data_IF_222123772745
#
_entry.id   IF_222123772745
#
_cell.length_a   1.000
_cell.length_b   1.000
_cell.length_c   1.000
_cell.angle_alpha   90.00
_cell.angle_beta   90.00
_cell.angle_gamma   90.00
#
_symmetry.space_group_name_H-M   'P 1'
#
loop_
_entity.id
_entity.type
_entity.pdbx_description
1 polymer ?
#
# COMPACT_ATOMS: atom_id res chain seq x y z
N UNK A 1 23.86 -12.69 2.50
CA UNK A 1 23.22 -13.06 3.30
C UNK A 1 21.42 -13.38 2.26
N UNK A 2 20.96 -14.65 2.05
CA UNK A 2 19.95 -14.40 1.45
C UNK A 2 18.68 -14.73 2.33
N UNK A 3 17.64 -13.93 1.71
CA UNK A 3 16.37 -13.90 2.60
C UNK A 3 15.32 -14.40 2.49
N UNK A 4 15.02 -15.11 3.80
CA UNK A 4 14.24 -16.90 3.87
C UNK A 4 12.88 -16.08 3.54
N UNK A 5 12.32 -16.82 2.14
CA UNK A 5 10.36 -16.52 2.25
C UNK A 5 9.84 -16.83 3.51
N UNK A 6 8.77 -15.65 3.57
CA UNK A 6 7.72 -16.11 4.59
C UNK A 6 7.00 -17.52 4.99
N UNK A 7 7.00 -17.92 5.72
CA UNK A 7 6.22 -19.60 6.20
C UNK A 7 5.27 -19.45 5.86
N UNK A 8 4.13 -18.39 5.85
CA UNK A 8 2.47 -18.07 4.97
C UNK A 8 2.65 -17.15 4.07
N UNK A 9 2.53 -17.27 2.82
CA UNK A 9 2.75 -16.26 2.03
C UNK A 9 0.76 -15.70 1.78
N UNK A 10 0.51 -15.13 0.77
CA UNK A 10 -0.64 -15.03 0.25
C UNK A 10 -0.76 -14.08 -1.04
N UNK A 11 -1.74 -14.95 -1.39
CA UNK A 11 -1.77 -14.24 -2.92
C UNK A 11 -2.25 -12.51 -2.87
N UNK A 12 -2.14 -11.73 -3.95
CA UNK A 12 -2.61 -10.42 -3.68
C UNK A 12 -3.83 -10.63 -4.24
N UNK A 13 -4.52 -9.66 -3.68
CA UNK A 13 -6.49 -9.15 -4.41
C UNK A 13 -5.92 -8.03 -5.43
N UNK A 14 -6.83 -8.49 -6.23
CA UNK A 14 -6.87 -7.63 -7.12
C UNK A 14 -7.07 -5.90 -7.15
N UNK A 15 -5.96 -5.29 -7.87
CA UNK A 15 -5.61 -3.96 -7.19
C UNK A 15 -5.08 -3.41 -5.80
N UNK A 16 -4.27 -4.43 -5.17
CA UNK A 16 -3.97 -4.90 -3.76
C UNK A 16 -2.88 -3.82 -4.08
N UNK A 17 -2.51 -2.66 -2.79
CA UNK A 17 -1.57 -2.29 -2.38
C UNK A 17 -0.39 -2.81 -1.78
N UNK A 18 0.78 -2.39 -1.83
CA UNK A 18 1.70 -3.17 -1.00
C UNK A 18 1.57 -2.74 0.28
N UNK A 19 0.85 -1.73 0.82
CA UNK A 19 0.53 -1.52 2.32
C UNK A 19 -0.96 -3.11 3.01
N UNK A 20 -1.75 -2.93 1.99
CA UNK A 20 -2.67 -3.79 2.37
C UNK A 20 -2.15 -5.04 2.13
N UNK A 21 -0.91 -5.76 0.95
CA UNK A 21 -0.50 -7.02 1.76
C UNK A 21 0.15 -7.44 2.62
N UNK A 22 0.85 -6.36 3.13
CA UNK A 22 1.31 -6.35 4.74
C UNK A 22 0.80 -6.10 5.62
N UNK A 23 -0.46 -5.48 5.72
CA UNK A 23 -1.23 -5.98 6.85
C UNK A 23 -2.23 -6.98 6.74
N UNK A 24 -2.60 -7.72 5.77
CA UNK A 24 -3.15 -9.27 5.30
C UNK A 24 -1.91 -9.98 5.50
N UNK A 25 -0.72 -10.02 5.39
CA UNK A 25 0.49 -10.89 5.97
C UNK A 25 0.89 -10.98 7.08
N UNK A 26 0.46 -9.52 8.06
CA UNK A 26 1.00 -9.80 10.01
C UNK A 26 -0.31 -10.11 10.48
N UNK A 27 -1.67 -9.92 9.70
CA UNK A 27 -3.03 -10.74 10.45
C UNK A 27 -2.47 -12.22 10.51
N UNK A 28 -2.51 -12.62 9.09
CA UNK A 28 -2.43 -14.05 8.92
C UNK A 28 -1.30 -14.50 9.21
N UNK A 29 0.07 -14.00 10.19
CA UNK A 29 1.07 -14.84 10.78
C UNK A 29 1.11 -14.48 11.57
N UNK A 30 0.21 -13.60 12.29
CA UNK A 30 0.04 -13.15 13.99
C UNK A 30 1.21 -12.35 13.98
N UNK A 31 1.74 -11.46 12.98
CA UNK A 31 2.97 -11.07 13.16
C UNK A 31 2.63 -9.50 13.24
N UNK A 32 3.43 -8.81 13.33
CA UNK A 32 2.71 -7.06 13.28
C UNK A 32 3.28 -6.29 11.53
N UNK A 33 2.74 -5.43 11.35
CA UNK A 33 3.18 -4.76 9.94
C UNK A 33 4.84 -4.41 9.98
N UNK A 34 5.01 -4.15 10.67
CA UNK A 34 6.58 -3.65 11.29
C UNK A 34 7.41 -4.25 10.99
N UNK A 35 7.49 -5.99 11.48
CA UNK A 35 7.94 -6.82 11.57
C UNK A 35 8.25 -7.56 9.64
N UNK A 36 6.80 -8.12 9.26
CA UNK A 36 6.50 -8.38 8.24
C UNK A 36 7.69 -7.30 6.98
N UNK A 37 6.83 -5.54 7.14
CA UNK A 37 7.78 -5.47 6.13
C UNK A 37 9.31 -5.13 6.53
N UNK A 38 10.09 -5.35 7.73
CA UNK A 38 11.51 -5.63 7.73
C UNK A 38 11.93 -6.75 7.42
N UNK A 39 11.23 -7.57 7.69
CA UNK A 39 11.63 -9.20 6.86
C UNK A 39 11.63 -8.71 5.33
N UNK A 40 10.69 -8.31 4.84
CA UNK A 40 10.79 -8.10 3.00
C UNK A 40 11.91 -7.18 2.42
N UNK A 41 13.01 -6.11 3.62
CA UNK A 41 13.91 -5.48 2.83
C UNK A 41 13.21 -4.14 2.84
N UNK A 42 11.96 -3.49 3.48
CA UNK A 42 11.40 -2.57 2.86
C UNK A 42 11.22 -1.41 4.45
N UNK A 43 11.69 -1.96 5.65
CA UNK A 43 12.11 -1.02 6.44
C UNK A 43 13.15 -0.30 6.26
N UNK A 44 13.38 0.66 6.74
CA UNK A 44 14.71 1.73 6.78
C UNK A 44 15.44 1.61 7.92
N UNK A 45 16.54 2.18 8.51
CA UNK A 45 16.95 1.85 9.73
C UNK A 45 16.59 2.59 10.73
N UNK A 46 15.55 3.22 10.36
CA UNK A 46 14.79 4.74 11.05
C UNK A 46 13.39 4.90 11.86
N UNK A 47 12.80 3.15 11.57
CA UNK A 47 11.42 3.10 12.36
C UNK A 47 11.03 2.18 11.27
N UNK A 48 9.21 1.89 11.82
CA UNK A 48 8.49 0.88 11.07
C UNK A 48 7.62 1.37 9.86
N UNK A 49 7.80 2.75 9.67
CA UNK A 49 7.51 3.21 8.33
C UNK A 49 8.09 2.65 7.26
N UNK A 50 7.36 1.95 6.24
CA UNK A 50 7.20 1.95 5.20
C UNK A 50 7.66 3.28 4.14
N UNK A 51 9.17 3.54 4.01
CA UNK A 51 8.72 5.39 3.22
C UNK A 51 7.92 5.50 2.10
N UNK A 52 7.13 6.46 2.10
CA UNK A 52 6.32 6.80 1.35
C UNK A 52 6.57 6.93 0.00
N UNK A 53 8.17 6.77 -0.16
CA UNK A 53 8.92 6.67 -1.65
C UNK A 53 8.73 4.79 -1.65
N UNK A 54 8.96 4.29 -1.18
CA UNK A 54 8.70 3.03 -1.44
C UNK A 54 7.51 2.19 -1.30
N UNK A 55 6.22 2.95 -2.03
CA UNK A 55 4.98 3.07 -1.96
C UNK A 55 4.56 3.30 -3.91
N UNK A 56 5.70 4.20 -4.05
CA UNK A 56 5.64 4.79 -5.35
C UNK A 56 6.33 3.52 -6.30
N UNK A 57 7.30 3.15 -5.83
CA UNK A 57 8.54 2.40 -6.25
C UNK A 57 9.63 2.32 -5.90
N UNK A 58 10.00 0.64 -6.18
CA UNK A 58 11.44 -0.21 -5.40
C UNK A 58 12.91 0.40 -6.18
N UNK A 59 13.66 0.13 -5.78
CA UNK A 59 14.94 -0.32 -6.51
C UNK A 59 14.84 -2.09 -7.34
N UNK A 60 15.19 -2.13 -8.14
CA UNK A 60 15.11 -3.47 -8.56
C UNK A 60 15.72 -4.51 -7.90
N UNK A 61 17.15 -4.40 -7.13
CA UNK A 61 17.55 -5.09 -6.23
C UNK A 61 16.13 -5.45 -4.59
N UNK A 62 15.70 -4.60 -4.52
CA UNK A 62 14.98 -4.46 -3.29
C UNK A 62 13.47 -5.09 -3.91
N UNK A 63 13.16 -4.56 -4.69
CA UNK A 63 11.97 -5.19 -5.35
C UNK A 63 11.71 -7.18 -5.51
N UNK A 64 12.94 -6.98 -6.40
CA UNK A 64 13.61 -8.88 -6.40
C UNK A 64 13.38 -9.72 -4.51
N UNK A 65 14.24 -8.69 -3.79
CA UNK A 65 13.85 -9.50 -2.82
C UNK A 65 12.82 -9.64 -1.65
N UNK A 66 12.08 -8.28 -2.19
CA UNK A 66 10.55 -8.18 -1.48
C UNK A 66 9.92 -9.72 -2.08
N UNK A 67 9.54 -9.27 -3.17
CA UNK A 67 9.20 -10.68 -3.79
C UNK A 67 9.23 -12.16 -3.87
N UNK A 68 10.85 -12.21 -3.64
CA UNK A 68 11.41 -13.20 -3.01
C UNK A 68 10.71 -14.02 -1.50
N UNK A 69 10.66 -12.55 -1.04
CA UNK A 69 10.72 -13.08 0.34
C UNK A 69 9.14 -13.07 0.96
N UNK A 70 8.09 -12.21 -0.13
CA UNK A 70 6.35 -12.57 0.21
C UNK A 70 6.29 -13.73 -1.27
N UNK A 71 7.12 -14.86 -1.80
CA UNK A 71 6.93 -15.46 -2.58
C UNK A 71 6.08 -15.28 -3.84
N UNK A 72 6.14 -14.44 -4.08
CA UNK A 72 5.30 -13.55 -5.26
C UNK A 72 6.18 -13.28 -6.35
N UNK A 73 6.11 -13.78 -8.00
CA UNK A 73 6.80 -12.85 -8.77
C UNK A 73 6.78 -11.86 -8.85
N UNK A 74 7.68 -10.94 -9.75
CA UNK A 74 8.70 -9.91 -10.04
C UNK A 74 6.81 -8.74 -10.53
N UNK A 75 6.48 -9.47 -11.47
CA UNK A 75 5.08 -8.32 -11.98
C UNK A 75 4.06 -8.20 -11.37
N UNK A 76 4.00 -9.07 -9.89
CA UNK A 76 2.67 -9.28 -8.83
C UNK A 76 3.06 -8.43 -8.15
N UNK A 77 4.50 -8.09 -7.80
CA UNK A 77 5.15 -7.48 -6.62
C UNK A 77 5.04 -5.72 -7.35
N UNK A 78 5.24 -5.87 -8.35
CA UNK A 78 5.15 -4.27 -8.90
C UNK A 78 3.59 -3.91 -8.95
N UNK A 79 3.30 -4.82 -9.08
CA UNK A 79 2.08 -4.27 -9.65
C UNK A 79 0.87 -4.35 -7.67
N UNK A 80 1.92 -4.05 -7.04
CA UNK A 80 1.65 -3.72 -5.54
C UNK A 80 1.65 -2.30 -5.15
N UNK A 81 2.73 -1.83 -5.92
CA UNK A 81 3.40 -0.20 -6.19
C UNK A 81 2.52 0.59 -6.99
N UNK A 82 2.50 1.82 -7.14
CA UNK A 82 2.00 2.98 -7.33
C UNK A 82 2.45 3.53 -8.90
N UNK A 83 3.81 3.52 -8.79
CA UNK A 83 4.45 3.99 -10.51
C UNK A 83 3.94 3.24 -11.49
N UNK A 84 3.14 2.25 -11.56
CA UNK A 84 2.53 1.11 -12.81
C UNK A 84 1.11 1.89 -12.75
N UNK A 85 0.63 2.73 -12.24
CA UNK A 85 -0.47 3.92 -12.72
C UNK A 85 0.19 5.06 -13.15
N UNK A 86 1.00 5.08 -13.39
CA UNK A 86 1.81 6.25 -14.52
C UNK A 86 1.16 6.30 -15.74
N UNK A 87 1.05 4.99 -16.06
CA UNK A 87 0.73 4.85 -17.50
C UNK A 87 -0.68 5.82 -17.74
N UNK A 88 -1.74 5.77 -16.68
CA UNK A 88 -2.97 6.70 -16.84
C UNK A 88 -2.84 7.77 -16.10
N UNK A 89 -2.06 7.76 -15.26
CA UNK A 89 -2.06 8.76 -14.15
C UNK A 89 -0.84 9.74 -14.15
N UNK A 90 -1.05 10.65 -15.18
CA UNK A 90 0.57 11.64 -15.83
C UNK A 90 1.08 11.99 -14.44
N UNK A 91 0.33 12.55 -13.41
CA UNK A 91 0.71 13.08 -12.40
C UNK A 91 2.61 12.08 -11.48
N UNK A 92 2.00 10.84 -12.07
CA UNK A 92 2.43 9.40 -11.34
C UNK A 92 3.83 8.96 -12.51
N UNK A 93 3.75 9.40 -13.67
CA UNK A 93 4.89 9.04 -14.86
C UNK A 93 5.96 10.32 -14.54
N UNK A 94 7.16 9.35 -14.29
CA UNK A 94 8.63 10.22 -14.59
C UNK A 94 8.61 11.42 -15.93
N UNK A 95 7.92 10.59 -16.94
CA UNK A 95 8.16 11.07 -18.46
C UNK A 95 7.11 11.75 -18.11
N UNK A 96 6.24 12.28 -17.83
CA UNK A 96 5.50 13.34 -17.56
C UNK A 96 6.06 15.01 -16.63
N UNK A 97 6.98 14.46 -15.62
CA UNK A 97 7.80 15.03 -15.19
C UNK A 97 8.47 16.62 -15.34
N UNK A 98 8.79 16.26 -16.92
CA UNK A 98 9.17 17.73 -17.24
C UNK A 98 7.77 18.42 -17.83
N UNK A 99 6.66 18.64 -17.37
CA UNK A 99 5.64 19.23 -17.99
C UNK A 99 5.49 20.35 -16.88
N UNK A 100 5.47 19.72 -15.55
CA UNK A 100 5.28 20.32 -14.11
C UNK A 100 6.51 21.07 -13.81
N UNK A 101 6.26 22.52 -13.63
CA UNK A 101 7.38 23.33 -13.12
C UNK A 101 8.30 22.40 -12.13
N UNK A 102 9.81 23.18 -11.61
CA UNK A 102 10.38 22.42 -10.51
C UNK A 102 9.48 22.26 -9.37
N UNK A 103 9.06 22.98 -8.76
CA UNK A 103 8.42 22.89 -6.98
C UNK A 103 7.12 21.75 -7.64
N UNK A 104 6.71 21.47 -9.23
CA UNK A 104 5.47 19.89 -8.44
C UNK A 104 6.38 18.76 -8.56
N UNK A 105 7.82 18.50 -9.04
CA UNK A 105 8.62 17.83 -8.75
C UNK A 105 9.33 17.82 -6.90
N UNK A 106 8.92 18.66 -6.61
CA UNK A 106 9.39 18.53 -5.09
C UNK A 106 8.21 17.97 -4.30
N UNK A 107 6.63 17.83 -4.83
CA UNK A 107 5.69 17.67 -3.77
C UNK A 107 4.33 16.52 -4.78
N UNK A 108 4.95 15.42 -5.12
CA UNK A 108 4.73 14.52 -5.54
C UNK A 108 3.27 14.08 -4.48
N UNK A 109 3.30 14.75 -3.15
CA UNK A 109 1.91 14.35 -2.17
C UNK A 109 1.08 15.13 -2.80
N UNK A 110 0.58 16.05 -3.49
CA UNK A 110 -0.19 16.61 -4.05
C UNK A 110 -0.99 15.83 -5.02
N UNK A 111 -0.79 15.07 -6.06
CA UNK A 111 -1.65 14.01 -6.62
C UNK A 111 -1.69 12.76 -6.56
N UNK A 112 -1.18 12.21 -5.12
CA UNK A 112 -0.79 11.24 -4.36
C UNK A 112 -0.94 11.27 -2.87
N UNK A 113 -1.99 10.55 -2.42
CA UNK A 113 -1.84 10.16 -0.95
C UNK A 113 -1.00 9.09 -0.57
N UNK A 114 0.20 9.70 -0.08
CA UNK A 114 1.21 8.83 0.67
C UNK A 114 1.42 8.46 1.69
N UNK A 115 0.45 9.14 2.96
CA UNK A 115 0.92 9.13 4.17
C UNK A 115 -0.51 8.72 4.64
N UNK A 116 -1.64 9.11 3.79
CA UNK A 116 -2.88 8.63 4.16
C UNK A 116 -3.73 8.15 2.67
N UNK A 117 -4.46 7.06 3.22
CA UNK A 117 -5.30 6.54 1.69
C UNK A 117 -7.04 6.54 2.02
N UNK A 118 -7.39 6.72 0.89
CA UNK A 118 -8.94 6.62 1.56
C UNK A 118 -9.39 5.26 1.20
N UNK A 119 -10.79 5.24 1.61
CA UNK A 119 -11.12 3.44 1.22
C UNK A 119 -12.44 3.09 1.23
N UNK A 120 -12.98 2.11 1.22
CA UNK A 120 -14.49 2.12 0.94
C UNK A 120 -15.02 0.69 2.26
N UNK A 121 -15.13 0.91 2.93
CA UNK A 121 -15.43 0.22 4.35
C UNK A 121 -16.09 -1.59 4.12
N UNK A 122 -17.12 -1.30 3.01
CA UNK A 122 -17.78 -2.52 2.36
C UNK A 122 -16.63 -3.05 1.72
N UNK A 123 -15.82 -2.71 0.87
CA UNK A 123 -14.75 -3.02 0.40
C UNK A 123 -13.76 -3.91 0.84
N UNK A 124 -13.05 -3.19 2.11
CA UNK A 124 -12.46 -3.69 2.87
C UNK A 124 -12.86 -4.58 3.58
N UNK A 125 -13.90 -4.55 4.31
CA UNK A 125 -15.13 -5.42 5.12
C UNK A 125 -14.50 -7.09 3.91
N UNK A 126 -14.27 -7.06 2.74
CA UNK A 126 -14.09 -8.03 2.47
C UNK A 126 -15.56 -9.10 1.99
N UNK A 127 -16.66 -8.72 1.92
CA UNK A 127 -17.47 -9.29 2.64
C UNK A 127 -18.07 -9.99 0.87
N UNK A 128 -17.53 -10.10 -0.19
CA UNK A 128 -17.74 -10.87 -1.47
C UNK A 128 -16.65 -12.12 -1.48
N UNK A 129 -15.75 -12.46 -0.63
CA UNK A 129 -14.54 -13.51 -0.76
C UNK A 129 -14.55 -14.03 0.56
N UNK A 130 -14.27 -15.52 1.12
CA UNK A 130 -14.51 -16.41 2.30
C UNK A 130 -12.50 -15.77 2.54
N UNK A 131 -11.98 -15.48 1.58
CA UNK A 131 -10.70 -15.39 2.17
C UNK A 131 -10.48 -13.49 2.89
N UNK A 132 -11.43 -13.03 2.16
CA UNK A 132 -11.75 -11.14 2.46
C UNK A 132 -12.63 -11.17 3.65
N UNK A 133 -12.90 -12.30 4.05
CA UNK A 133 -14.37 -12.44 5.56
C UNK A 133 -13.21 -12.65 6.73
N UNK A 134 -12.32 -13.01 6.57
CA UNK A 134 -11.24 -14.02 6.94
C UNK A 134 -10.41 -12.71 7.60
N UNK A 135 -9.56 -12.30 6.41
CA UNK A 135 -8.50 -11.46 6.77
C UNK A 135 -8.68 -9.42 5.67
N UNK A 136 -10.31 -9.34 5.64
CA UNK A 136 -10.64 -8.55 5.22
C UNK A 136 -10.06 -8.41 3.34
N UNK A 137 -10.96 -7.04 3.26
CA UNK A 137 -10.70 -7.36 1.46
C UNK A 137 -9.44 -6.58 1.25
N UNK A 138 -9.42 -6.03 -0.16
CA UNK A 138 -8.57 -5.40 -0.48
C UNK A 138 -7.84 -3.84 -0.26
N UNK A 139 -6.79 -3.37 0.23
CA UNK A 139 -6.32 -2.10 0.14
C UNK A 139 -5.96 -1.31 -1.01
N UNK A 140 -6.99 -1.12 -1.69
CA UNK A 140 -6.93 -0.75 -3.09
C UNK A 140 -5.68 0.25 -3.53
N UNK A 141 -4.85 0.26 -4.38
CA UNK A 141 -3.76 1.22 -4.57
C UNK A 141 -4.48 2.79 -5.46
N UNK A 142 -5.63 2.37 -6.42
CA UNK A 142 -5.98 3.21 -6.55
C UNK A 142 -6.63 4.51 -5.70
N UNK A 143 -6.96 3.71 -4.07
CA UNK A 143 -7.52 4.50 -3.72
C UNK A 143 -6.22 5.84 -2.46
N UNK A 144 -5.14 5.63 -3.36
CA UNK A 144 -3.74 6.47 -3.07
C UNK A 144 -4.26 7.80 -4.23
N UNK A 145 -5.06 7.99 -5.37
CA UNK A 145 -4.82 8.93 -6.09
C UNK A 145 -6.21 10.11 -5.87
N UNK A 146 -6.38 10.74 -5.84
CA UNK A 146 -7.52 11.87 -5.00
C UNK A 146 -8.43 11.84 -6.65
N UNK A 147 -8.18 11.82 -7.67
CA UNK A 147 -9.66 11.06 -8.72
C UNK A 147 -10.22 10.43 -8.56
N UNK A 148 -9.54 9.29 -7.96
CA UNK A 148 -10.24 7.77 -6.86
C UNK A 148 -11.63 8.40 -6.06
N UNK A 149 -12.28 9.59 -5.81
CA UNK A 149 -12.90 10.06 -4.29
C UNK A 149 -14.52 9.09 -4.13
N UNK A 150 -14.70 8.06 -5.46
CA UNK A 150 -15.50 7.30 -5.02
C UNK A 150 -15.49 5.95 -4.97
N UNK A 151 -16.26 4.83 -4.63
CA UNK A 151 -16.46 3.20 -4.73
C UNK A 151 -17.06 3.51 -5.67
N UNK A 152 -17.12 3.34 -6.87
CA UNK A 152 -17.62 2.50 -8.21
C UNK A 152 -18.80 1.63 -7.55
N UNK A 153 -18.59 0.40 -7.01
CA UNK A 153 -18.86 -1.08 -6.86
C UNK A 153 -20.15 -0.62 -5.57
N UNK A 154 -19.95 0.24 -4.76
CA UNK A 154 -20.90 0.46 -3.55
C UNK A 154 -21.23 1.87 -3.66
N UNK A 155 -21.54 2.30 -4.94
CA UNK A 155 -21.66 4.27 -4.98
C UNK A 155 -21.77 4.49 -4.32
N UNK A 156 -20.79 4.91 -3.25
CA UNK A 156 -20.68 5.81 -1.86
C UNK A 156 -19.05 6.47 -2.01
N UNK A 157 -18.70 7.65 -1.66
CA UNK A 157 -17.77 8.52 -1.28
C UNK A 157 -16.63 7.82 -0.57
N UNK A 158 -15.35 7.77 -0.85
CA UNK A 158 -14.63 6.95 0.32
C UNK A 158 -14.34 8.04 1.45
N UNK A 159 -13.62 7.12 1.91
CA UNK A 159 -14.17 7.79 3.83
C UNK A 159 -12.02 7.66 3.77
N UNK A 160 -11.58 8.96 4.73
CA UNK A 160 -10.53 9.35 4.86
C UNK A 160 -10.20 8.86 6.67
N UNK A 161 -11.07 8.56 7.00
CA UNK A 161 -11.02 8.75 8.70
C UNK A 161 -11.86 7.15 8.97
N UNK A 162 -11.51 6.25 10.29
CA UNK A 162 -12.23 5.69 10.52
C UNK A 162 -13.37 5.94 11.41
N UNK A 163 -14.41 5.98 11.04
CA UNK A 163 -15.87 6.21 11.52
C UNK A 163 -15.85 5.96 13.14
N UNK A 164 -14.95 4.89 13.92
CA UNK A 164 -15.17 4.88 15.08
C UNK A 164 -14.54 5.41 16.17
N UNK A 165 -13.34 5.61 15.77
CA UNK A 165 -12.02 6.46 16.28
C UNK A 165 -11.96 8.01 15.82
N UNK A 166 -12.56 7.97 14.70
CA UNK A 166 -11.79 9.29 13.73
C UNK A 166 -10.39 9.49 13.73
N UNK A 167 -9.93 8.70 13.39
CA UNK A 167 -8.31 8.73 13.06
C UNK A 167 -8.05 8.61 11.54
N UNK A 168 -7.26 9.65 11.11
CA UNK A 168 -6.50 9.52 9.67
C UNK A 168 -5.58 8.64 9.42
N UNK A 169 -5.18 8.49 10.63
CA UNK A 169 -3.76 7.86 10.22
C UNK A 169 -4.03 5.72 11.07
N UNK A 170 -3.35 4.59 10.41
CA UNK A 170 -2.82 3.66 10.79
C UNK A 170 -2.00 3.77 12.21
N UNK A 171 -1.76 4.65 12.42
CA UNK A 171 -0.71 5.02 13.77
C UNK A 171 -1.30 3.92 14.98
N UNK A 172 -1.19 3.42 15.29
CA UNK A 172 -1.68 2.93 16.85
C UNK A 172 -0.07 3.12 17.54
N UNK A 173 -0.51 4.43 18.07
CA UNK A 173 -0.13 4.64 19.73
C UNK A 173 1.25 4.19 19.89
N UNK A 174 1.89 5.36 21.01
CA UNK A 174 1.65 5.16 21.93
C UNK A 174 2.86 6.64 22.99
N UNK A 175 2.67 7.67 23.28
CA UNK A 175 2.93 8.79 24.25
C UNK A 175 2.13 9.52 24.70
N UNK A 176 1.39 8.48 25.69
CA UNK A 176 0.62 9.18 26.67
C UNK A 176 0.93 8.72 27.83
N UNK A 177 2.22 9.62 28.37
CA UNK A 177 2.49 9.68 30.19
C UNK A 177 4.19 10.83 30.14
#
# INVERSE_FOLDING_TARGET
MTLRPLPRTLTPLEDESLVGLILRLAHHSGSTPAAIAARMGLSDRRGIHVPAGSLLTLLPRRLAEAAHVAGLSLPEMENLLLAPLGVRYGPLSQQHAPWYGPQLLTQPRRWVHLRTTQFCERCLAGKGSPLGARLGGPWKRHWHLPVVFACVEHRRLLRRCCPHCGSENFNTDEEAS
#
